data_IF_231886034232
#
_entry.id   IF_231886034232
#
_cell.length_a   1.000
_cell.length_b   1.000
_cell.length_c   1.000
_cell.angle_alpha   90.00
_cell.angle_beta   90.00
_cell.angle_gamma   90.00
#
_symmetry.space_group_name_H-M   'P 1'
#
loop_
_entity.id
_entity.type
_entity.pdbx_description
1 polymer ?
#
# COMPACT_ATOMS: atom_id res chain seq x y z
N UNK A 1 4.83 48.57 -53.35
CA UNK A 1 5.01 46.99 -53.44
C UNK A 1 5.78 46.46 -52.31
N UNK A 2 6.42 47.09 -52.22
CA UNK A 2 7.50 46.87 -51.26
C UNK A 2 7.15 46.54 -49.50
N UNK A 3 6.57 47.73 -49.43
CA UNK A 3 6.03 48.06 -47.91
C UNK A 3 4.72 47.37 -47.70
N UNK A 4 4.07 47.01 -48.42
CA UNK A 4 2.46 45.92 -48.38
C UNK A 4 3.35 44.24 -47.88
N UNK A 5 4.85 44.14 -48.63
CA UNK A 5 5.27 42.92 -48.22
C UNK A 5 5.37 42.68 -46.98
N UNK A 6 6.23 43.33 -46.36
CA UNK A 6 6.40 43.88 -45.39
C UNK A 6 5.80 43.49 -44.13
N UNK A 7 4.42 44.09 -43.76
CA UNK A 7 2.98 44.82 -43.24
C UNK A 7 2.47 42.82 -43.10
N UNK A 8 2.41 42.40 -44.59
CA UNK A 8 1.62 41.50 -44.41
C UNK A 8 2.98 39.84 -43.58
N UNK A 9 4.26 40.29 -44.06
CA UNK A 9 5.25 39.01 -43.01
C UNK A 9 5.11 39.21 -41.72
N UNK A 10 5.01 40.62 -41.08
CA UNK A 10 4.74 40.78 -39.71
C UNK A 10 3.57 40.40 -38.87
N UNK A 11 2.34 40.04 -40.12
CA UNK A 11 1.62 39.75 -39.18
C UNK A 11 1.50 38.73 -39.21
N UNK A 12 2.01 37.75 -40.22
CA UNK A 12 2.09 35.77 -40.20
C UNK A 12 3.46 35.34 -38.73
N UNK A 13 4.43 36.20 -38.55
CA UNK A 13 4.93 36.10 -37.42
C UNK A 13 4.71 36.32 -36.12
N UNK A 14 3.62 37.29 -35.98
CA UNK A 14 2.86 37.84 -34.32
C UNK A 14 1.61 36.87 -34.47
N UNK A 15 1.02 36.06 -35.54
CA UNK A 15 0.16 35.08 -35.42
C UNK A 15 0.65 33.40 -34.80
N UNK A 16 1.82 33.09 -35.54
CA UNK A 16 2.42 32.21 -34.99
C UNK A 16 3.15 32.11 -33.71
N UNK A 17 3.57 33.18 -33.23
CA UNK A 17 3.76 33.12 -31.12
C UNK A 17 2.49 33.14 -30.82
N UNK A 18 1.30 33.06 -30.47
CA UNK A 18 0.19 33.26 -29.60
C UNK A 18 -0.26 32.68 -29.70
N UNK A 19 0.02 31.24 -30.82
CA UNK A 19 -0.26 29.55 -30.55
C UNK A 19 0.81 29.06 -29.66
N UNK A 20 1.49 29.21 -29.40
CA UNK A 20 2.69 28.70 -28.38
C UNK A 20 2.75 28.66 -26.90
N UNK A 21 1.68 28.94 -26.13
CA UNK A 21 0.96 29.04 -24.92
C UNK A 21 -0.09 28.78 -24.49
N UNK A 22 -0.78 27.86 -24.86
CA UNK A 22 -1.17 26.83 -23.77
C UNK A 22 -0.62 25.74 -23.16
N UNK A 23 0.35 26.27 -22.62
CA UNK A 23 0.95 25.29 -20.73
C UNK A 23 -0.39 24.58 -21.09
N UNK A 24 -0.98 23.69 -21.21
CA UNK A 24 -2.01 22.91 -20.70
C UNK A 24 -1.44 22.56 -19.63
N UNK A 25 -1.55 22.98 -18.04
CA UNK A 25 -1.11 22.50 -16.69
C UNK A 25 -2.26 21.50 -16.38
N UNK A 26 -1.29 20.35 -16.75
CA UNK A 26 -2.17 18.69 -16.97
C UNK A 26 -2.14 18.72 -15.48
N UNK A 27 -2.67 18.97 -14.08
CA UNK A 27 -3.19 18.81 -12.67
C UNK A 27 -2.34 17.53 -12.84
N UNK A 28 -1.32 17.34 -12.06
CA UNK A 28 -1.04 15.94 -11.79
C UNK A 28 -1.90 14.86 -10.95
N UNK A 29 -1.82 13.60 -11.44
CA UNK A 29 -2.91 12.54 -10.86
C UNK A 29 -2.17 11.62 -9.89
N UNK A 30 -1.88 11.13 -8.83
CA UNK A 30 -1.79 10.21 -7.94
C UNK A 30 -2.36 9.25 -7.93
N UNK A 31 -2.67 7.82 -7.97
CA UNK A 31 -3.40 6.77 -7.49
C UNK A 31 -2.67 6.34 -6.39
N UNK A 32 -3.57 6.23 -5.18
CA UNK A 32 -2.96 5.08 -4.12
C UNK A 32 -3.58 3.92 -4.10
N UNK A 33 -2.39 2.95 -3.79
CA UNK A 33 -3.69 1.19 -3.07
C UNK A 33 -3.45 1.23 -1.95
N UNK A 34 -4.61 1.72 -1.04
CA UNK A 34 -4.90 1.16 0.06
C UNK A 34 -5.40 -0.05 0.57
N UNK A 35 -4.71 -0.71 2.09
CA UNK A 35 -5.01 -1.92 1.60
C UNK A 35 -6.43 -2.12 3.10
N UNK A 36 -7.30 -2.95 3.26
CA UNK A 36 -8.18 -3.09 3.94
C UNK A 36 -8.09 -2.92 5.74
N UNK A 37 -7.09 -2.48 6.24
CA UNK A 37 -6.83 -2.17 7.41
C UNK A 37 -6.00 -1.26 8.24
N UNK A 38 -6.82 -0.90 9.30
CA UNK A 38 -6.81 0.43 9.94
C UNK A 38 -5.19 1.51 9.65
N UNK A 39 -3.79 1.03 9.98
CA UNK A 39 -2.93 1.35 10.07
C UNK A 39 -2.37 1.70 8.12
N UNK A 40 -3.18 0.63 7.09
CA UNK A 40 -2.82 1.23 6.09
C UNK A 40 -3.49 2.55 5.81
N UNK A 41 -4.84 2.45 6.23
CA UNK A 41 -5.73 3.58 5.92
C UNK A 41 -5.52 4.78 6.34
N UNK A 42 -4.74 5.05 7.64
CA UNK A 42 -4.23 5.89 8.35
C UNK A 42 -2.89 6.52 7.10
N UNK A 43 -1.82 5.73 7.03
CA UNK A 43 -0.66 5.91 6.23
C UNK A 43 -1.38 6.15 4.68
N UNK A 44 -2.19 5.82 4.09
CA UNK A 44 -2.55 7.00 2.78
C UNK A 44 -3.45 7.83 2.82
N UNK A 45 -4.36 8.07 4.18
CA UNK A 45 -4.78 9.16 3.71
C UNK A 45 -4.13 10.40 3.90
N UNK A 46 -2.70 10.09 5.27
CA UNK A 46 -1.66 11.33 5.34
C UNK A 46 -1.11 11.53 3.89
N UNK A 47 -0.46 10.35 3.21
CA UNK A 47 0.19 10.52 2.01
C UNK A 47 -0.75 11.11 0.85
N UNK A 48 -2.01 10.66 0.58
CA UNK A 48 -2.55 11.27 0.44
C UNK A 48 -3.50 12.88 0.15
N UNK A 49 -3.40 13.33 1.39
CA UNK A 49 -3.35 14.74 1.94
C UNK A 49 -2.17 15.70 1.66
N UNK A 50 -0.85 14.62 1.80
CA UNK A 50 -0.01 15.94 1.34
C UNK A 50 0.43 15.96 0.11
N UNK A 51 0.41 15.03 -0.59
CA UNK A 51 -0.03 15.17 -2.27
C UNK A 51 -0.95 16.17 -2.71
N UNK A 52 -2.21 16.02 -1.82
CA UNK A 52 -2.95 16.71 -2.84
C UNK A 52 -2.78 18.13 -2.07
N UNK A 53 -3.12 18.51 -0.97
CA UNK A 53 -2.50 19.90 -0.03
C UNK A 53 -1.46 20.46 -0.94
N UNK A 54 -0.07 19.69 -0.17
CA UNK A 54 1.65 20.04 -0.75
C UNK A 54 1.41 20.25 -2.28
N UNK A 55 1.50 18.98 -2.98
CA UNK A 55 1.58 19.37 -4.73
C UNK A 55 0.62 19.44 -5.58
N UNK A 56 -0.75 19.42 -5.11
CA UNK A 56 -1.37 20.08 -5.49
C UNK A 56 -2.56 19.66 -6.89
N UNK A 57 -1.81 17.98 -6.70
CA UNK A 57 -2.54 16.79 -7.50
C UNK A 57 -3.53 16.46 -6.77
N UNK A 58 -4.34 16.00 -8.23
CA UNK A 58 -5.56 15.40 -7.51
C UNK A 58 -5.18 13.55 -7.01
N UNK A 59 -5.53 12.96 -6.44
CA UNK A 59 -5.41 11.77 -5.68
C UNK A 59 -6.80 11.14 -5.53
N UNK A 60 -6.74 10.23 -6.31
CA UNK A 60 -7.37 8.63 -6.30
C UNK A 60 -6.98 7.76 -5.19
N UNK A 61 -7.88 6.40 -4.56
CA UNK A 61 -7.74 5.49 -3.70
C UNK A 61 -8.53 4.26 -3.94
N UNK A 62 -7.55 3.32 -4.25
CA UNK A 62 -8.03 2.42 -4.63
C UNK A 62 -8.08 0.96 -3.17
N UNK A 63 -9.09 0.55 -2.94
CA UNK A 63 -9.06 0.07 -1.66
C UNK A 63 -9.32 -1.22 -2.08
N UNK A 64 -8.54 -2.36 -1.14
CA UNK A 64 -8.58 -4.15 -1.42
C UNK A 64 -7.55 -5.00 0.13
N UNK A 65 -7.92 -6.11 -0.71
CA UNK A 65 -6.87 -6.74 -0.09
C UNK A 65 -5.50 -6.97 -0.49
N UNK A 66 -4.39 -7.58 0.57
CA UNK A 66 -3.26 -7.62 -0.53
C UNK A 66 -3.38 -7.85 -1.49
N UNK A 67 -3.72 -9.02 -1.94
CA UNK A 67 -3.23 -9.69 -3.32
C UNK A 67 -3.68 -8.91 -4.61
N UNK A 68 -4.55 -8.57 -4.79
CA UNK A 68 -5.36 -7.66 -5.82
C UNK A 68 -4.47 -6.38 -5.53
N UNK A 69 -4.40 -5.57 -4.71
CA UNK A 69 -4.10 -4.48 -4.91
C UNK A 69 -2.04 -4.28 -5.10
N UNK A 70 -1.58 -5.39 -4.55
CA UNK A 70 -0.02 -5.59 -5.14
C UNK A 70 -0.06 -5.49 -6.52
N UNK A 71 -1.21 -6.56 -7.31
CA UNK A 71 -1.55 -7.04 -8.44
C UNK A 71 -1.63 -5.92 -9.28
N UNK A 72 -2.29 -4.83 -9.16
CA UNK A 72 -2.31 -3.75 -9.64
C UNK A 72 -1.14 -2.97 -9.39
N UNK A 73 -0.94 -2.49 -8.30
CA UNK A 73 0.30 -1.89 -8.64
C UNK A 73 1.48 -2.65 -9.15
N UNK A 74 2.20 -3.87 -9.17
CA UNK A 74 3.05 -4.47 -10.58
C UNK A 74 2.95 -4.21 -11.38
N UNK A 75 1.30 -3.96 -12.23
CA UNK A 75 0.99 -3.68 -13.42
C UNK A 75 0.71 -2.26 -13.82
N UNK A 76 1.22 -1.36 -12.43
CA UNK A 76 1.14 0.17 -12.57
C UNK A 76 0.28 0.59 -12.92
N UNK A 77 -0.88 0.26 -12.38
CA UNK A 77 -2.11 0.54 -12.22
C UNK A 77 -2.48 1.37 -10.51
N UNK A 78 -1.29 1.85 -10.11
CA UNK A 78 -1.17 2.03 -8.57
C UNK A 78 0.28 2.79 -8.76
N UNK A 79 -0.07 4.06 -8.54
CA UNK A 79 1.46 4.19 -8.14
C UNK A 79 1.79 4.70 -6.87
N UNK A 80 1.36 4.31 -5.76
CA UNK A 80 1.77 4.62 -4.61
C UNK A 80 1.28 3.63 -3.60
N UNK A 81 1.92 2.80 -3.01
CA UNK A 81 1.14 1.77 -1.62
C UNK A 81 2.57 2.26 -0.52
N UNK A 82 1.57 2.69 0.74
CA UNK A 82 2.02 3.30 1.29
C UNK A 82 2.54 2.54 2.80
N UNK A 83 2.07 1.08 3.24
CA UNK A 83 2.45 0.16 4.16
C UNK A 83 2.45 -1.36 3.36
N UNK A 84 3.53 -1.76 2.98
CA UNK A 84 3.83 -3.43 2.46
C UNK A 84 4.49 -3.94 3.65
N UNK A 85 3.72 -5.05 3.96
CA UNK A 85 4.29 -6.21 5.15
C UNK A 85 5.00 -7.23 4.02
N UNK A 86 5.86 -6.45 4.15
CA UNK A 86 7.36 -7.62 3.23
C UNK A 86 7.67 -9.31 3.37
N UNK A 87 7.28 -9.65 3.99
CA UNK A 87 7.61 -10.66 4.64
C UNK A 87 7.03 -11.57 4.40
N UNK A 88 5.75 -11.72 4.47
CA UNK A 88 4.37 -11.86 3.57
C UNK A 88 4.20 -12.38 2.46
N UNK A 89 5.15 -11.61 1.38
CA UNK A 89 4.98 -11.57 -0.15
C UNK A 89 6.32 -11.61 -0.56
N UNK A 90 7.42 -12.06 0.31
CA UNK A 90 9.14 -11.73 -0.07
C UNK A 90 9.23 -12.38 -2.12
N UNK A 91 8.83 -13.20 -1.96
CA UNK A 91 9.18 -13.71 -3.59
C UNK A 91 8.76 -13.15 -4.72
N UNK A 92 7.40 -12.76 -4.45
CA UNK A 92 6.93 -11.33 -5.31
C UNK A 92 7.46 -10.17 -5.27
N UNK A 93 7.68 -9.58 -3.82
CA UNK A 93 8.15 -8.47 -3.89
C UNK A 93 9.41 -8.18 -4.62
N UNK A 94 10.15 -9.21 -4.50
CA UNK A 94 11.67 -9.36 -4.88
C UNK A 94 11.77 -9.05 -6.41
N UNK A 95 10.49 -10.49 -7.10
CA UNK A 95 10.56 -10.35 -8.36
C UNK A 95 10.43 -9.17 -9.40
N UNK A 96 9.23 -8.18 -8.56
CA UNK A 96 8.77 -6.97 -8.76
C UNK A 96 9.91 -5.92 -8.80
N UNK A 97 11.08 -5.69 -7.82
CA UNK A 97 12.13 -5.15 -7.56
C UNK A 97 12.79 -5.13 -8.58
N UNK A 98 13.11 -6.49 -9.20
CA UNK A 98 14.13 -6.77 -10.40
C UNK A 98 13.81 -6.90 -11.18
N UNK A 99 12.93 -6.77 -11.83
CA UNK A 99 12.18 -6.42 -12.88
C UNK A 99 11.89 -5.03 -13.31
N UNK A 100 12.07 -4.17 -12.08
CA UNK A 100 12.02 -2.67 -12.32
C UNK A 100 10.25 -1.83 -12.05
N UNK A 101 9.42 -3.24 -11.71
CA UNK A 101 8.27 -2.90 -11.51
C UNK A 101 7.52 -1.86 -10.56
N UNK A 102 8.49 -1.37 -9.42
CA UNK A 102 8.33 -0.86 -8.36
C UNK A 102 9.50 -0.38 -7.65
N UNK A 103 9.53 0.36 -6.83
CA UNK A 103 10.65 1.00 -6.07
C UNK A 103 10.57 1.39 -4.86
N UNK A 104 10.89 0.40 -3.75
CA UNK A 104 11.25 0.82 -2.40
C UNK A 104 11.18 1.99 -2.30
N UNK A 105 10.85 2.93 -1.30
CA UNK A 105 11.43 4.05 -0.72
C UNK A 105 12.17 4.04 0.70
N UNK A 106 11.37 2.86 1.69
CA UNK A 106 12.17 2.98 2.72
C UNK A 106 11.04 2.23 3.72
N UNK A 107 11.65 2.33 4.53
CA UNK A 107 10.71 1.64 5.93
C UNK A 107 9.81 2.88 6.88
N UNK A 108 8.45 2.67 6.91
CA UNK A 108 7.50 3.51 7.29
C UNK A 108 7.49 3.53 8.76
N UNK A 109 7.51 2.29 9.35
CA UNK A 109 7.05 1.48 10.92
C UNK A 109 8.32 0.73 11.38
N UNK A 110 9.53 1.12 11.64
CA UNK A 110 10.92 0.25 11.99
C UNK A 110 10.17 -0.61 13.27
N UNK A 111 10.86 -1.58 13.67
CA UNK A 111 11.08 -1.86 14.56
C UNK A 111 9.37 -3.03 14.48
N UNK A 112 8.31 -2.97 13.65
CA UNK A 112 7.06 -3.62 13.58
C UNK A 112 7.16 -5.36 13.20
N UNK A 113 6.89 -6.00 13.88
CA UNK A 113 7.08 -7.27 14.15
C UNK A 113 5.48 -7.94 13.93
N UNK A 114 5.62 -9.44 12.98
CA UNK A 114 4.59 -10.01 12.97
C UNK A 114 4.69 -11.57 13.87
N UNK A 115 3.43 -11.87 14.45
CA UNK A 115 3.67 -12.86 15.50
C UNK A 115 1.98 -13.16 16.33
N UNK A 116 2.59 -14.48 16.43
CA UNK A 116 1.34 -15.30 17.58
C UNK A 116 1.46 -14.41 19.11
N UNK A 117 1.02 -13.91 19.54
CA UNK A 117 0.64 -13.07 20.67
C UNK A 117 -0.89 -13.72 21.76
N UNK A 118 -0.02 -13.47 22.95
CA UNK A 118 -1.19 -14.18 23.59
C UNK A 118 -0.66 -12.99 25.16
N UNK A 119 -2.05 -12.66 26.02
CA UNK A 119 -1.42 -11.91 27.11
C UNK A 119 -0.60 -12.20 27.99
N UNK A 120 -0.05 -11.36 28.75
CA UNK A 120 1.42 -11.12 28.96
C UNK A 120 0.98 -12.06 30.67
N UNK A 121 -0.24 -11.72 31.40
CA UNK A 121 -0.19 -12.85 32.31
C UNK A 121 -0.32 -14.15 32.06
N UNK A 122 -1.57 -14.15 31.39
CA UNK A 122 -1.58 -15.95 30.62
C UNK A 122 -0.12 -16.25 30.32
N UNK A 123 0.87 -15.71 29.42
CA UNK A 123 2.04 -16.05 29.45
C UNK A 123 2.97 -16.82 30.09
N UNK A 124 2.88 -15.43 31.59
CA UNK A 124 4.31 -15.73 32.12
C UNK A 124 3.48 -16.79 33.61
N UNK A 125 2.32 -16.85 33.63
CA UNK A 125 1.56 -17.81 34.17
C UNK A 125 1.55 -19.36 34.62
N UNK A 126 2.12 -19.56 32.96
CA UNK A 126 2.13 -20.94 32.49
C UNK A 126 3.68 -21.29 31.41
N UNK A 127 4.26 -20.15 31.55
CA UNK A 127 5.97 -20.12 31.30
C UNK A 127 5.38 -20.41 29.63
N UNK A 128 4.93 -19.60 29.31
CA UNK A 128 4.80 -19.81 27.18
C UNK A 128 5.49 -18.79 26.99
N UNK A 129 6.20 -19.43 25.84
CA UNK A 129 7.52 -18.63 25.21
C UNK A 129 7.40 -19.07 23.63
N UNK A 130 6.63 -20.25 22.94
CA UNK A 130 6.90 -19.87 22.00
C UNK A 130 5.16 -20.74 21.26
N UNK A 131 5.21 -21.19 19.86
CA UNK A 131 3.53 -21.60 19.64
C UNK A 131 3.48 -23.01 19.89
N UNK A 132 4.48 -23.53 19.88
CA UNK A 132 4.71 -25.17 20.12
C UNK A 132 4.50 -25.47 21.69
N UNK A 133 4.36 -24.30 22.77
CA UNK A 133 3.80 -24.40 24.04
C UNK A 133 2.08 -24.62 23.80
N UNK A 134 1.45 -24.14 22.46
CA UNK A 134 -0.05 -24.08 22.66
C UNK A 134 -0.53 -25.81 22.29
N UNK A 135 0.28 -26.51 21.96
CA UNK A 135 0.21 -28.03 21.12
C UNK A 135 0.21 -28.58 22.53
N UNK A 136 0.46 -28.61 23.66
CA UNK A 136 -0.04 -29.04 25.16
C UNK A 136 -1.35 -29.42 25.58
N UNK A 137 -1.72 -30.28 25.37
CA UNK A 137 -3.63 -30.34 25.60
C UNK A 137 -3.89 -29.58 27.38
N UNK A 138 -2.85 -29.03 27.78
CA UNK A 138 -3.55 -28.56 29.26
C UNK A 138 -3.34 -26.87 29.01
N UNK A 139 -2.46 -26.40 28.01
CA UNK A 139 -2.39 -25.06 27.46
C UNK A 139 -3.81 -24.91 26.18
N UNK A 140 -4.09 -25.57 25.35
CA UNK A 140 -5.16 -25.78 24.60
C UNK A 140 -6.49 -25.20 24.94
N UNK A 141 -6.87 -26.28 26.68
CA UNK A 141 -7.56 -26.01 27.23
C UNK A 141 -8.38 -24.95 27.96
N UNK A 142 -6.74 -24.28 28.08
CA UNK A 142 -7.20 -22.27 28.24
C UNK A 142 -7.94 -21.81 27.36
N UNK A 143 -7.61 -21.87 26.31
CA UNK A 143 -8.39 -21.26 24.56
C UNK A 143 -9.11 -22.26 24.57
N UNK A 144 -10.24 -23.07 25.28
CA UNK A 144 -11.32 -23.44 24.40
C UNK A 144 -11.87 -23.15 23.59
N UNK A 145 -12.21 -23.47 22.45
CA UNK A 145 -12.92 -23.56 21.24
C UNK A 145 -14.61 -23.82 21.59
N UNK A 146 -15.50 -23.27 21.89
CA UNK A 146 -17.05 -23.57 22.22
C UNK A 146 -17.88 -24.16 21.41
N UNK A 147 -17.34 -23.96 20.07
CA UNK A 147 -17.94 -24.45 18.86
C UNK A 147 -17.11 -25.48 18.20
N UNK A 148 -16.17 -25.73 18.95
CA UNK A 148 -14.85 -27.04 18.49
C UNK A 148 -14.77 -27.40 19.90
N UNK A 149 -15.35 -28.47 20.48
CA UNK A 149 -15.14 -28.75 21.35
C UNK A 149 -13.62 -29.72 21.35
N UNK A 150 -13.13 -29.72 22.67
CA UNK A 150 -11.48 -30.55 22.58
C UNK A 150 -9.97 -29.56 22.02
N UNK A 151 -11.08 -28.50 21.01
CA UNK A 151 -9.52 -27.32 20.22
C UNK A 151 -9.59 -26.04 21.18
N UNK A 152 -8.18 -25.46 21.17
CA UNK A 152 -8.26 -24.52 21.35
C UNK A 152 -8.84 -23.52 20.09
N UNK A 153 -8.96 -21.91 20.63
CA UNK A 153 -9.21 -21.01 19.47
C UNK A 153 -7.86 -20.29 19.34
N UNK A 154 -7.61 -19.79 18.48
CA UNK A 154 -6.58 -18.52 17.63
C UNK A 154 -6.98 -17.76 16.48
N UNK A 155 -7.33 -16.54 17.15
CA UNK A 155 -7.32 -15.39 16.25
C UNK A 155 -6.64 -15.55 15.14
N UNK A 156 -7.08 -15.33 13.82
CA UNK A 156 -6.17 -15.38 12.59
C UNK A 156 -6.22 -14.41 11.90
N UNK A 157 -5.50 -14.14 10.61
CA UNK A 157 -5.68 -12.86 9.85
C UNK A 157 -7.26 -13.50 8.85
N UNK A 158 -7.52 -12.52 8.48
CA UNK A 158 -9.26 -12.55 7.53
C UNK A 158 -8.81 -12.98 6.42
N UNK A 159 -9.65 -13.70 5.36
CA UNK A 159 -9.27 -14.33 4.09
C UNK A 159 -9.25 -12.62 3.09
N UNK A 160 -8.02 -13.03 2.21
CA UNK A 160 -7.67 -11.83 1.80
C UNK A 160 -6.42 -11.61 2.14
N UNK A 161 -6.01 -11.46 3.17
CA UNK A 161 -4.72 -10.75 3.79
C UNK A 161 -3.81 -12.33 3.61
N UNK A 162 -2.45 -12.17 3.06
CA UNK A 162 -1.39 -13.24 2.90
C UNK A 162 -1.26 -13.92 4.23
N UNK A 163 -1.49 -13.11 5.40
CA UNK A 163 -0.52 -13.80 6.65
C UNK A 163 -1.60 -15.36 6.59
N UNK A 164 -3.04 -15.06 6.14
CA UNK A 164 -4.41 -15.88 5.97
C UNK A 164 -3.81 -17.63 5.81
N UNK A 165 -2.86 -17.45 4.64
CA UNK A 165 -2.38 -18.42 3.89
C UNK A 165 -0.85 -19.09 4.23
N UNK A 166 -0.53 -18.06 5.25
CA UNK A 166 0.78 -18.35 6.23
C UNK A 166 1.03 -19.00 6.98
N UNK A 167 0.04 -18.98 8.11
CA UNK A 167 -0.85 -19.03 9.56
C UNK A 167 -1.10 -20.61 9.60
#
# INVERSE_FOLDING_TARGET
MKFLKNLLLSFVFAGVMALGATSANAKCKVHLGDFDWDSANVHTAIAGFIIEKGYGCDVEVTKGSTSPIMAAHYDQQLDIITEVWRDNIVQMHEEAVSKGQIIELGVNTPSSTQGFYVDKATSDKYNLKSVEDMLKPEIAKLFADPEAPGKGRMTSCISGWTCYTIN
#
